data_IF_016582034808
#
_entry.id   IF_016582034808
#
_cell.length_a   1.000
_cell.length_b   1.000
_cell.length_c   1.000
_cell.angle_alpha   90.00
_cell.angle_beta   90.00
_cell.angle_gamma   90.00
#
_symmetry.space_group_name_H-M   'P 1'
#
loop_
_entity.id
_entity.type
_entity.pdbx_description
1 polymer ?
#
# COMPACT_ATOMS: atom_id res chain seq x y z
N UNK A 1 -11.76 6.13 5.78
CA UNK A 1 -12.42 6.13 4.94
C UNK A 1 -13.62 7.32 5.42
N UNK A 2 -14.10 7.21 6.48
CA UNK A 2 -15.03 7.77 7.16
C UNK A 2 -14.86 9.61 7.19
N UNK A 3 -14.00 9.66 7.25
CA UNK A 3 -12.81 10.92 7.53
C UNK A 3 -13.02 11.86 5.56
N UNK A 4 -12.89 10.86 4.94
CA UNK A 4 -13.29 11.42 3.34
C UNK A 4 -15.08 11.83 2.92
N UNK A 5 -15.88 11.14 3.61
CA UNK A 5 -17.20 11.34 4.08
C UNK A 5 -17.62 12.52 4.50
N UNK A 6 -16.93 13.13 5.86
CA UNK A 6 -16.92 14.20 6.22
C UNK A 6 -16.55 15.11 5.63
N UNK A 7 -15.38 15.41 4.73
CA UNK A 7 -15.14 16.17 3.81
C UNK A 7 -15.96 16.61 2.40
N UNK A 8 -16.31 15.10 1.94
CA UNK A 8 -17.45 15.32 0.75
C UNK A 8 -18.85 16.15 1.29
N UNK A 9 -19.03 15.84 2.40
CA UNK A 9 -20.34 16.56 3.46
C UNK A 9 -20.42 17.74 3.43
N UNK A 10 -18.57 17.75 3.91
CA UNK A 10 -18.45 19.71 3.95
C UNK A 10 -18.17 20.24 2.58
N UNK A 11 -18.12 19.61 1.72
CA UNK A 11 -17.34 20.28 0.23
C UNK A 11 -18.49 21.93 0.03
N UNK A 12 -19.75 21.67 -0.17
CA UNK A 12 -20.74 22.64 -0.61
C UNK A 12 -20.64 23.85 0.38
N UNK A 13 -19.57 24.23 1.48
CA UNK A 13 -19.45 24.91 2.62
C UNK A 13 -18.50 25.36 2.18
N UNK A 14 -16.97 24.55 1.62
CA UNK A 14 -15.93 25.50 1.67
C UNK A 14 -15.70 26.54 0.37
N UNK A 15 -15.29 27.67 1.15
CA UNK A 15 -14.79 28.89 -0.31
C UNK A 15 -13.49 29.04 0.17
N UNK A 16 -12.74 29.41 -1.06
CA UNK A 16 -11.17 29.77 -1.10
C UNK A 16 -10.25 28.77 -0.36
N UNK A 17 -9.82 29.29 0.70
CA UNK A 17 -8.46 29.24 1.49
C UNK A 17 -8.83 28.06 2.34
N UNK A 18 -10.30 27.36 2.49
CA UNK A 18 -10.90 26.41 3.42
C UNK A 18 -10.19 24.94 2.80
N UNK A 19 -9.44 24.91 1.73
CA UNK A 19 -9.35 23.68 1.10
C UNK A 19 -8.18 23.26 1.56
N UNK A 20 -7.47 23.77 2.48
CA UNK A 20 -6.50 23.30 3.19
C UNK A 20 -7.07 22.08 4.52
N UNK A 21 -8.06 22.18 4.43
CA UNK A 21 -8.84 20.91 5.37
C UNK A 21 -8.93 19.33 4.62
N UNK A 22 -8.48 19.00 3.26
CA UNK A 22 -8.40 17.95 2.80
C UNK A 22 -7.13 17.53 3.27
N UNK A 23 -5.84 18.38 3.91
CA UNK A 23 -4.97 17.67 4.23
C UNK A 23 -5.23 16.72 5.53
N UNK A 24 -6.12 17.35 6.79
CA UNK A 24 -7.04 16.53 7.11
C UNK A 24 -7.08 14.79 6.58
N UNK A 25 -7.82 14.60 5.82
CA UNK A 25 -8.02 13.18 5.42
C UNK A 25 -7.08 12.15 5.02
N UNK A 26 -6.36 13.17 3.85
CA UNK A 26 -5.03 12.89 3.04
C UNK A 26 -3.88 12.61 4.82
N UNK A 27 -3.58 13.32 5.68
CA UNK A 27 -2.48 12.97 6.96
C UNK A 27 -3.22 11.87 7.59
N UNK A 28 -4.35 11.63 7.98
CA UNK A 28 -5.13 10.55 8.50
C UNK A 28 -4.79 9.18 7.60
N UNK A 29 -5.35 9.28 6.35
CA UNK A 29 -5.19 8.07 5.68
C UNK A 29 -3.88 7.82 5.43
N UNK A 30 -2.50 8.45 5.32
CA UNK A 30 -1.03 8.50 5.71
C UNK A 30 -0.89 7.47 6.45
N UNK A 31 -1.27 8.56 8.47
CA UNK A 31 -0.86 7.83 9.16
C UNK A 31 -2.09 6.23 9.47
N UNK A 32 -2.64 5.94 9.00
CA UNK A 32 -3.42 4.71 9.56
C UNK A 32 -2.85 4.05 8.33
N UNK A 33 -2.71 3.88 7.06
CA UNK A 33 -1.84 2.77 6.61
C UNK A 33 -0.65 2.76 6.39
N UNK A 34 0.29 3.91 7.12
CA UNK A 34 1.56 4.03 7.08
C UNK A 34 2.27 3.67 8.68
N UNK A 35 1.51 4.00 9.53
CA UNK A 35 1.96 3.70 10.73
C UNK A 35 1.21 2.73 11.55
N UNK A 36 -0.21 2.27 11.46
CA UNK A 36 -0.82 1.45 11.78
C UNK A 36 -0.67 0.18 11.69
N UNK A 37 -0.28 -0.81 10.74
CA UNK A 37 -0.47 -1.31 9.80
C UNK A 37 0.36 -2.47 9.33
N UNK A 38 0.45 -2.04 8.15
CA UNK A 38 1.13 -3.14 6.90
C UNK A 38 2.62 -3.17 6.84
N UNK A 39 2.88 -2.20 6.68
CA UNK A 39 4.73 -2.58 6.88
C UNK A 39 5.24 -2.86 8.05
N UNK A 40 4.80 -2.57 8.95
CA UNK A 40 5.28 -3.19 10.55
C UNK A 40 4.83 -4.91 10.45
N UNK A 41 3.83 -5.02 10.41
CA UNK A 41 3.30 -6.62 10.25
C UNK A 41 4.27 -7.19 9.56
N UNK A 42 4.52 -6.79 8.45
CA UNK A 42 5.16 -7.58 7.33
C UNK A 42 6.53 -7.21 7.83
N UNK A 43 7.26 -6.66 8.22
CA UNK A 43 9.01 -6.97 8.85
C UNK A 43 9.01 -7.59 9.58
N UNK A 44 7.75 -8.02 10.68
CA UNK A 44 7.74 -8.63 11.93
C UNK A 44 7.51 -10.17 11.39
N UNK A 45 6.75 -9.95 10.20
CA UNK A 45 6.35 -11.76 9.02
C UNK A 45 7.93 -11.85 8.55
N UNK A 46 8.50 -11.05 8.11
CA UNK A 46 9.63 -11.23 7.29
C UNK A 46 10.73 -11.85 8.05
N UNK A 47 10.69 -11.24 9.36
CA UNK A 47 11.74 -11.62 10.56
C UNK A 47 11.75 -13.07 10.13
N UNK A 48 10.24 -13.83 10.64
CA UNK A 48 10.04 -15.14 11.03
C UNK A 48 10.00 -16.23 10.44
N UNK A 49 10.14 -15.71 8.73
CA UNK A 49 9.23 -16.74 7.85
C UNK A 49 10.47 -16.46 6.07
N UNK A 50 11.06 -15.48 6.41
CA UNK A 50 11.83 -14.53 5.18
C UNK A 50 12.94 -15.80 4.56
N UNK A 51 13.24 -16.94 5.51
CA UNK A 51 13.98 -17.60 4.92
C UNK A 51 13.01 -19.60 4.33
N UNK A 52 11.81 -19.20 4.51
CA UNK A 52 11.05 -20.24 3.44
C UNK A 52 10.94 -19.76 2.44
N UNK A 53 11.21 -20.21 1.17
CA UNK A 53 11.15 -20.50 -0.57
C UNK A 53 9.40 -20.15 -0.56
N UNK A 54 8.58 -21.21 0.36
CA UNK A 54 7.20 -21.29 0.25
C UNK A 54 6.56 -19.50 0.41
N UNK A 55 6.99 -18.65 1.65
CA UNK A 55 6.71 -17.41 1.84
C UNK A 55 7.44 -16.51 1.05
N UNK A 56 8.18 -16.61 0.48
CA UNK A 56 8.36 -16.09 -0.97
C UNK A 56 7.87 -15.83 -2.07
N UNK A 57 7.16 -17.16 -2.39
CA UNK A 57 6.73 -17.40 -3.81
C UNK A 57 4.87 -16.38 -3.25
N UNK A 58 4.44 -16.66 -1.68
CA UNK A 58 3.34 -16.49 -1.79
C UNK A 58 3.67 -15.13 -1.70
N UNK A 59 4.48 -14.01 -1.07
CA UNK A 59 4.66 -12.71 -1.22
C UNK A 59 4.91 -11.86 -2.94
N UNK A 60 5.44 -12.81 -3.48
CA UNK A 60 5.37 -12.35 -5.21
C UNK A 60 4.30 -12.63 -5.78
N UNK A 61 3.19 -12.87 -5.38
CA UNK A 61 2.09 -13.73 -6.24
C UNK A 61 0.53 -12.66 -6.04
N UNK A 62 0.93 -12.58 -4.26
CA UNK A 62 -0.09 -12.32 -3.51
C UNK A 62 -0.03 -10.47 -3.45
N UNK A 63 -1.47 -9.49 -3.57
CA UNK A 63 -1.14 -8.26 -3.19
C UNK A 63 -1.48 -8.13 -1.58
N UNK A 64 -0.93 -7.27 -0.95
CA UNK A 64 -1.02 -6.93 0.13
C UNK A 64 -2.32 -6.35 0.85
N UNK A 65 -2.65 -5.29 -0.60
CA UNK A 65 -3.62 -4.04 0.30
C UNK A 65 -5.43 -4.78 -0.49
N UNK A 66 -4.69 -5.13 -2.21
CA UNK A 66 -6.16 -4.78 -2.56
C UNK A 66 -5.98 -6.23 -3.10
N UNK A 67 -7.36 -7.40 -2.97
CA UNK A 67 -7.16 -8.74 -3.51
C UNK A 67 -7.41 -8.87 -4.85
N UNK A 68 -6.10 -8.76 -5.38
CA UNK A 68 -6.00 -8.90 -7.01
C UNK A 68 -5.67 -10.24 -7.20
N UNK A 69 -6.60 -10.60 -8.03
CA UNK A 69 -5.75 -12.42 -8.63
C UNK A 69 -4.47 -12.63 -8.64
N UNK A 70 -3.33 -13.32 -8.32
CA UNK A 70 -2.02 -13.72 -8.13
C UNK A 70 -1.94 -13.47 -10.15
N UNK A 71 -2.83 -13.60 -11.29
CA UNK A 71 -2.37 -14.05 -12.37
C UNK A 71 -2.11 -12.40 -12.71
N UNK A 72 -2.42 -11.52 -12.36
CA UNK A 72 -3.07 -10.10 -12.93
C UNK A 72 -1.72 -9.69 -11.95
N UNK A 73 -1.58 -9.53 -10.74
CA UNK A 73 -0.25 -8.98 -10.42
C UNK A 73 1.08 -9.28 -10.91
N UNK A 74 1.40 -10.73 -11.01
CA UNK A 74 2.20 -10.81 -11.47
C UNK A 74 3.00 -10.30 -12.94
N UNK A 75 1.95 -9.39 -13.67
CA UNK A 75 2.13 -9.55 -14.81
C UNK A 75 2.38 -7.58 -14.85
N UNK A 76 2.18 -6.91 -13.74
CA UNK A 76 1.83 -5.38 -13.03
C UNK A 76 3.14 -4.53 -13.51
N UNK A 77 2.93 -3.65 -14.29
CA UNK A 77 4.20 -3.02 -14.35
C UNK A 77 4.52 -2.49 -13.24
N UNK A 78 5.79 -1.45 -12.88
CA UNK A 78 6.14 -1.28 -11.43
C UNK A 78 5.56 0.15 -11.14
N UNK A 79 5.05 0.76 -12.10
CA UNK A 79 4.89 2.39 -11.88
C UNK A 79 3.42 2.09 -11.18
N UNK A 80 2.52 1.11 -11.74
CA UNK A 80 1.28 0.68 -11.27
C UNK A 80 0.83 -0.03 -10.04
N UNK A 81 1.96 -1.10 -9.73
CA UNK A 81 2.43 -1.30 -8.19
C UNK A 81 2.56 0.03 -7.76
N UNK A 82 3.10 1.18 -7.76
CA UNK A 82 3.62 2.18 -6.66
C UNK A 82 1.91 2.88 -6.24
N UNK A 83 1.51 2.83 -7.66
CA UNK A 83 -0.25 3.49 -7.37
C UNK A 83 -1.15 2.50 -6.44
N UNK A 84 -0.65 1.24 -6.82
CA UNK A 84 -1.50 0.37 -6.24
C UNK A 84 -1.05 -0.13 -4.30
N UNK A 85 -0.19 1.04 -3.80
CA UNK A 85 0.13 1.32 -2.38
C UNK A 85 1.18 0.46 -2.17
N UNK A 86 1.59 -0.49 -3.27
CA UNK A 86 2.78 -1.16 -2.60
C UNK A 86 3.86 -0.34 -2.26
N UNK A 87 4.14 0.61 -1.37
CA UNK A 87 5.03 1.65 -1.33
C UNK A 87 6.22 0.53 -1.11
N UNK A 88 7.36 0.81 -1.79
CA UNK A 88 8.81 0.27 -2.01
C UNK A 88 9.30 -0.36 -0.54
N UNK A 89 8.85 0.28 0.56
CA UNK A 89 8.80 -0.55 1.70
C UNK A 89 8.93 -1.87 1.63
N UNK A 90 8.09 -2.88 1.15
CA UNK A 90 7.51 -3.79 1.15
C UNK A 90 8.75 -4.60 0.29
N UNK A 91 9.38 -4.56 -0.64
CA UNK A 91 10.13 -5.36 -1.16
C UNK A 91 11.52 -4.84 -1.19
N UNK A 92 11.52 -4.54 -0.05
CA UNK A 92 12.91 -3.82 0.35
C UNK A 92 14.11 -4.85 0.27
N UNK A 93 13.35 -6.18 0.70
CA UNK A 93 14.17 -7.04 1.70
C UNK A 93 14.38 -8.41 0.58
N UNK A 94 13.99 -8.70 -0.98
CA UNK A 94 14.05 -9.61 -1.64
C UNK A 94 15.48 -9.39 -2.89
N UNK A 95 15.99 -10.23 -2.25
CA UNK A 95 17.43 -10.32 -3.75
C UNK A 95 16.56 -10.35 -5.20
N UNK A 96 16.37 -9.03 -5.52
CA UNK A 96 16.06 -9.09 -7.01
C UNK A 96 16.81 -10.31 -8.52
N UNK A 97 15.97 -11.34 -7.83
CA UNK A 97 15.93 -12.24 -9.13
C UNK A 97 15.29 -11.09 -10.43
N UNK A 98 16.74 -11.18 -11.55
CA UNK A 98 16.03 -10.09 -12.19
C UNK A 98 15.05 -10.80 -13.75
N UNK A 99 14.43 -9.86 -14.22
CA UNK A 99 13.54 -10.70 -15.04
C UNK A 99 13.71 -11.82 -15.90
N UNK A 100 13.12 -12.84 -16.08
CA UNK A 100 13.66 -14.02 -16.88
C UNK A 100 12.94 -13.66 -18.34
N UNK A 101 13.71 -12.98 -19.23
CA UNK A 101 12.96 -12.55 -19.92
C UNK A 101 14.37 -11.97 -20.67
#
# INVERSE_FOLDING_TARGET
FLWWGIFVASTPVLDGAEWLVILGPIFLTLLLLFISGIPLLEESADKKFGNMPAYRLYKKTTSPLIPLPPVVYGNLPWWLKTILFELPLYSRNFPQEGPNW
#
